data_IF_657826919218
#
_entry.id   IF_657826919218
#
_cell.length_a   1.000
_cell.length_b   1.000
_cell.length_c   1.000
_cell.angle_alpha   90.00
_cell.angle_beta   90.00
_cell.angle_gamma   90.00
#
_symmetry.space_group_name_H-M   'P 1'
#
loop_
_entity.id
_entity.type
_entity.pdbx_description
1 polymer ?
2 water ?
#
# COMPACT_ATOMS: atom_id res chain seq x y z
N UNK A 3 -12.88 -12.02 -12.13
CA UNK A 3 -12.22 -11.45 -10.96
C UNK A 3 -13.17 -11.34 -9.76
N UNK A 4 -13.02 -12.27 -8.83
CA UNK A 4 -13.99 -12.43 -7.76
C UNK A 4 -13.39 -12.16 -6.38
N UNK A 5 -14.26 -11.84 -5.42
CA UNK A 5 -13.87 -11.68 -4.03
C UNK A 5 -13.82 -13.04 -3.35
N UNK A 6 -12.67 -13.37 -2.74
CA UNK A 6 -12.56 -14.62 -2.00
C UNK A 6 -13.61 -14.69 -0.89
N UNK A 7 -14.35 -15.81 -0.81
CA UNK A 7 -15.43 -15.98 0.16
C UNK A 7 -14.97 -15.69 1.58
N UNK A 8 -13.76 -16.12 1.92
CA UNK A 8 -13.29 -16.00 3.29
C UNK A 8 -13.22 -14.55 3.80
N UNK A 9 -13.10 -13.60 2.89
CA UNK A 9 -13.09 -12.20 3.27
C UNK A 9 -14.40 -11.52 2.95
N UNK A 10 -15.32 -12.27 2.34
CA UNK A 10 -16.58 -11.68 1.89
C UNK A 10 -17.33 -10.93 3.01
N UNK A 11 -17.41 -11.54 4.18
CA UNK A 11 -18.17 -10.94 5.27
C UNK A 11 -17.44 -9.73 5.90
N UNK A 12 -16.13 -9.81 6.06
CA UNK A 12 -15.40 -8.67 6.63
C UNK A 12 -15.42 -7.50 5.67
N UNK A 13 -15.32 -7.78 4.38
CA UNK A 13 -15.33 -6.73 3.38
C UNK A 13 -16.66 -6.01 3.33
N UNK A 14 -17.76 -6.76 3.37
CA UNK A 14 -19.11 -6.17 3.41
C UNK A 14 -19.39 -5.29 4.63
N UNK A 15 -18.84 -5.69 5.78
CA UNK A 15 -19.03 -4.90 7.00
C UNK A 15 -18.35 -3.53 6.91
N UNK A 16 -17.14 -3.51 6.35
CA UNK A 16 -16.42 -2.26 6.12
C UNK A 16 -17.14 -1.43 5.08
N UNK A 17 -17.60 -2.08 4.02
CA UNK A 17 -18.36 -1.36 3.00
C UNK A 17 -19.57 -0.68 3.57
N UNK A 18 -20.29 -1.37 4.44
CA UNK A 18 -21.53 -0.78 4.95
C UNK A 18 -21.20 0.28 5.96
N UNK A 19 -20.12 0.08 6.70
CA UNK A 19 -19.67 1.12 7.60
C UNK A 19 -19.29 2.35 6.79
N UNK A 20 -18.52 2.20 5.73
CA UNK A 20 -18.03 3.37 5.01
C UNK A 20 -19.18 4.16 4.37
N UNK A 21 -20.07 3.45 3.71
CA UNK A 21 -21.25 4.04 3.08
C UNK A 21 -22.09 4.77 4.10
N UNK A 22 -22.21 4.18 5.28
CA UNK A 22 -22.97 4.77 6.37
C UNK A 22 -22.40 6.13 6.81
N UNK A 23 -21.14 6.14 7.24
CA UNK A 23 -20.49 7.38 7.67
C UNK A 23 -20.40 8.42 6.55
N UNK A 24 -20.04 7.96 5.35
CA UNK A 24 -19.79 8.87 4.24
C UNK A 24 -21.08 9.38 3.64
N UNK A 25 -22.11 8.54 3.62
CA UNK A 25 -23.40 8.94 3.08
C UNK A 25 -23.31 9.42 1.64
N UNK A 26 -23.73 10.65 1.43
CA UNK A 26 -23.81 11.29 0.12
C UNK A 26 -22.48 11.38 -0.64
N UNK A 27 -21.42 11.87 -0.01
CA UNK A 27 -20.18 12.15 -0.73
C UNK A 27 -19.47 10.92 -1.30
N UNK A 28 -19.95 9.74 -0.92
CA UNK A 28 -19.37 8.51 -1.45
C UNK A 28 -19.57 8.43 -2.96
N UNK A 29 -18.45 8.26 -3.66
CA UNK A 29 -18.43 8.05 -5.10
C UNK A 29 -18.14 6.58 -5.39
N UNK A 30 -17.01 6.08 -4.89
CA UNK A 30 -16.63 4.68 -5.09
C UNK A 30 -15.88 4.04 -3.92
N UNK A 31 -15.91 2.71 -3.88
CA UNK A 31 -15.07 1.93 -2.97
C UNK A 31 -14.44 0.79 -3.74
N UNK A 32 -13.12 0.78 -3.81
CA UNK A 32 -12.43 -0.24 -4.59
C UNK A 32 -11.66 -1.20 -3.70
N UNK A 33 -11.70 -2.47 -4.08
CA UNK A 33 -10.96 -3.49 -3.35
C UNK A 33 -9.71 -3.80 -4.15
N UNK A 34 -8.57 -3.83 -3.49
CA UNK A 34 -7.35 -4.18 -4.20
C UNK A 34 -6.44 -4.99 -3.29
N UNK A 35 -5.22 -5.28 -3.74
CA UNK A 35 -4.28 -6.05 -2.95
C UNK A 35 -4.32 -7.54 -3.18
N UNK A 36 -3.73 -8.29 -2.23
CA UNK A 36 -3.58 -9.73 -2.39
C UNK A 36 -4.93 -10.45 -2.63
N UNK A 37 -6.00 -9.88 -2.10
CA UNK A 37 -7.35 -10.40 -2.28
C UNK A 37 -7.76 -10.52 -3.75
N UNK A 38 -7.28 -9.63 -4.61
CA UNK A 38 -7.51 -9.74 -6.05
C UNK A 38 -6.32 -10.19 -6.92
N UNK A 39 -5.12 -10.25 -6.33
CA UNK A 39 -3.92 -10.63 -7.09
C UNK A 39 -2.85 -11.25 -6.20
N UNK A 40 -2.27 -12.38 -6.60
CA UNK A 40 -1.23 -13.00 -5.79
C UNK A 40 -1.78 -14.01 -4.78
N UNK A 41 -3.05 -13.86 -4.41
CA UNK A 41 -3.68 -14.80 -3.53
C UNK A 41 -3.47 -14.47 -2.07
N UNK A 42 -4.44 -14.83 -1.24
CA UNK A 42 -4.40 -14.49 0.16
C UNK A 42 -3.48 -15.43 0.94
N UNK A 43 -2.80 -14.85 1.92
CA UNK A 43 -1.89 -15.59 2.77
C UNK A 43 -2.52 -15.39 4.12
N UNK A 44 -2.15 -16.20 5.10
CA UNK A 44 -2.76 -15.98 6.43
C UNK A 44 -2.63 -14.53 6.85
N UNK A 45 -1.52 -13.88 6.49
CA UNK A 45 -1.28 -12.51 6.95
C UNK A 45 -1.71 -11.35 6.03
N UNK A 46 -2.37 -11.65 4.92
CA UNK A 46 -2.71 -10.58 3.98
C UNK A 46 -3.69 -9.57 4.56
N UNK A 47 -3.60 -8.33 4.09
CA UNK A 47 -4.57 -7.30 4.48
C UNK A 47 -5.61 -7.06 3.40
N UNK A 48 -6.82 -6.72 3.82
CA UNK A 48 -7.83 -6.30 2.88
C UNK A 48 -7.59 -4.82 2.63
N UNK A 49 -7.46 -4.45 1.37
CA UNK A 49 -7.15 -3.07 1.00
C UNK A 49 -8.31 -2.42 0.25
N UNK A 50 -8.73 -1.26 0.74
CA UNK A 50 -9.80 -0.48 0.11
C UNK A 50 -9.38 0.94 -0.25
N UNK A 51 -9.74 1.40 -1.44
CA UNK A 51 -9.71 2.81 -1.74
C UNK A 51 -11.15 3.35 -1.68
N UNK A 52 -11.31 4.48 -0.97
CA UNK A 52 -12.59 5.16 -0.86
C UNK A 52 -12.53 6.54 -1.51
N UNK A 53 -13.25 6.70 -2.63
CA UNK A 53 -13.29 7.96 -3.36
C UNK A 53 -14.49 8.77 -2.92
N UNK A 54 -14.25 10.02 -2.52
CA UNK A 54 -15.30 10.89 -2.01
C UNK A 54 -15.26 12.26 -2.67
N UNK A 55 -16.36 13.00 -2.56
CA UNK A 55 -16.56 14.19 -3.35
C UNK A 55 -16.20 15.46 -2.61
N UNK A 56 -16.42 15.42 -1.30
CA UNK A 56 -16.04 16.51 -0.41
C UNK A 56 -15.29 15.94 0.77
N UNK A 57 -14.51 16.78 1.47
CA UNK A 57 -13.76 16.34 2.65
C UNK A 57 -14.65 15.90 3.83
N UNK A 58 -14.05 15.09 4.70
CA UNK A 58 -14.72 14.55 5.87
C UNK A 58 -14.78 15.58 6.97
N UNK A 59 -15.89 15.62 7.70
CA UNK A 59 -15.93 16.39 8.93
C UNK A 59 -14.98 15.70 9.90
N UNK A 60 -14.52 16.39 10.94
CA UNK A 60 -13.65 15.77 11.91
C UNK A 60 -14.40 14.65 12.64
N UNK A 61 -15.70 14.86 12.81
CA UNK A 61 -16.57 13.86 13.41
C UNK A 61 -16.55 12.56 12.63
N UNK A 62 -16.67 12.68 11.31
CA UNK A 62 -16.64 11.52 10.42
C UNK A 62 -15.28 10.85 10.44
N UNK A 63 -14.23 11.65 10.36
CA UNK A 63 -12.89 11.12 10.43
C UNK A 63 -12.79 10.26 11.69
N UNK A 64 -13.19 10.84 12.82
CA UNK A 64 -13.14 10.15 14.10
C UNK A 64 -13.98 8.86 14.09
N UNK A 65 -15.17 8.93 13.51
CA UNK A 65 -16.03 7.76 13.48
C UNK A 65 -15.40 6.66 12.65
N UNK A 66 -14.92 7.02 11.45
CA UNK A 66 -14.30 6.08 10.55
C UNK A 66 -13.08 5.38 11.14
N UNK A 67 -12.20 6.15 11.77
CA UNK A 67 -11.00 5.56 12.34
C UNK A 67 -11.38 4.62 13.50
N UNK A 68 -12.27 5.07 14.37
CA UNK A 68 -12.67 4.22 15.48
C UNK A 68 -13.32 2.92 15.00
N UNK A 69 -14.28 3.02 14.08
CA UNK A 69 -15.05 1.86 13.66
C UNK A 69 -14.22 0.90 12.80
N UNK A 70 -13.27 1.42 12.03
CA UNK A 70 -12.37 0.59 11.25
C UNK A 70 -11.45 -0.22 12.17
N UNK A 71 -10.89 0.48 13.14
CA UNK A 71 -10.08 -0.13 14.18
C UNK A 71 -10.79 -1.34 14.77
N UNK A 72 -12.10 -1.23 14.94
CA UNK A 72 -12.93 -2.30 15.49
C UNK A 72 -13.10 -3.47 14.53
N UNK A 73 -13.23 -3.19 13.23
CA UNK A 73 -13.36 -4.23 12.20
C UNK A 73 -12.01 -4.77 11.77
N UNK A 74 -10.95 -4.31 12.40
CA UNK A 74 -9.62 -4.75 11.98
C UNK A 74 -8.88 -5.40 13.15
N UNK A 75 -7.96 -6.30 12.85
CA UNK A 75 -7.08 -6.82 13.89
C UNK A 75 -5.69 -6.90 13.32
N UNK A 76 -4.67 -6.94 14.17
CA UNK A 76 -3.31 -7.08 13.65
C UNK A 76 -3.24 -8.32 12.77
N UNK A 77 -2.44 -8.26 11.70
CA UNK A 77 -2.23 -9.45 10.86
C UNK A 77 -1.77 -10.64 11.69
N UNK A 78 -2.23 -11.83 11.31
CA UNK A 78 -1.98 -13.04 12.09
C UNK A 78 -2.42 -12.92 13.54
N UNK A 79 -3.54 -12.24 13.79
CA UNK A 79 -4.06 -12.20 15.15
C UNK A 79 -5.12 -13.28 15.28
N UNK A 80 -6.18 -13.13 14.50
CA UNK A 80 -7.25 -14.10 14.51
C UNK A 80 -7.55 -14.59 13.12
N UNK A 81 -8.03 -15.83 13.05
CA UNK A 81 -8.72 -16.31 11.87
C UNK A 81 -10.00 -15.50 11.81
N UNK A 82 -10.61 -15.41 10.63
CA UNK A 82 -11.89 -14.70 10.44
C UNK A 82 -11.85 -13.16 10.64
N UNK A 83 -10.72 -12.60 11.05
CA UNK A 83 -10.57 -11.14 11.08
C UNK A 83 -9.20 -10.71 10.56
N UNK A 84 -9.20 -9.95 9.46
CA UNK A 84 -7.94 -9.58 8.81
C UNK A 84 -7.62 -8.11 9.00
N UNK A 85 -6.32 -7.78 8.94
CA UNK A 85 -5.90 -6.38 8.88
C UNK A 85 -6.59 -5.62 7.74
N UNK A 86 -7.05 -4.41 8.01
CA UNK A 86 -7.62 -3.55 6.98
C UNK A 86 -6.66 -2.44 6.63
N UNK A 87 -6.64 -2.04 5.37
CA UNK A 87 -6.02 -0.80 4.98
C UNK A 87 -7.05 -0.03 4.20
N UNK A 88 -7.30 1.20 4.61
CA UNK A 88 -8.31 2.02 3.98
C UNK A 88 -7.76 3.40 3.71
N UNK A 89 -7.75 3.77 2.44
CA UNK A 89 -7.30 5.09 2.02
C UNK A 89 -8.47 5.88 1.43
N UNK A 90 -8.74 7.05 2.00
CA UNK A 90 -9.79 7.92 1.53
C UNK A 90 -9.14 9.02 0.69
N UNK A 91 -9.67 9.26 -0.50
CA UNK A 91 -9.11 10.29 -1.36
C UNK A 91 -10.20 11.11 -2.02
N UNK A 92 -9.93 12.41 -2.15
CA UNK A 92 -10.83 13.33 -2.81
C UNK A 92 -10.81 13.14 -4.31
N UNK A 93 -12.00 13.02 -4.88
CA UNK A 93 -12.16 12.88 -6.32
C UNK A 93 -11.42 13.97 -7.09
N UNK A 94 -11.55 15.21 -6.63
CA UNK A 94 -10.88 16.36 -7.26
C UNK A 94 -9.36 16.25 -7.32
N UNK A 95 -8.78 15.39 -6.49
CA UNK A 95 -7.33 15.23 -6.47
C UNK A 95 -6.84 14.33 -7.60
N UNK A 96 -7.67 13.35 -7.97
CA UNK A 96 -7.36 12.45 -9.07
C UNK A 96 -7.80 12.98 -10.44
N UNK A 97 -8.98 13.60 -10.46
CA UNK A 97 -9.60 14.12 -11.68
C UNK A 97 -10.04 15.58 -11.53
N UNK A 98 -9.20 16.54 -11.97
CA UNK A 98 -7.92 16.36 -12.66
C UNK A 98 -6.80 16.02 -11.69
N UNK A 99 -5.79 15.33 -12.16
CA UNK A 99 -4.62 14.99 -11.35
C UNK A 99 -3.96 16.22 -10.74
N UNK A 100 -3.77 16.18 -9.43
CA UNK A 100 -2.84 17.05 -8.73
C UNK A 100 -1.57 16.24 -8.40
N UNK A 101 -0.38 16.79 -8.67
CA UNK A 101 0.87 16.06 -8.46
C UNK A 101 1.81 16.71 -7.43
N UNK A 102 2.02 16.04 -6.28
CA UNK A 102 1.37 14.81 -5.83
C UNK A 102 -0.03 15.10 -5.28
N UNK A 103 -0.91 14.11 -5.32
CA UNK A 103 -2.22 14.35 -4.73
C UNK A 103 -2.14 14.19 -3.22
N UNK A 104 -3.04 14.85 -2.50
CA UNK A 104 -3.21 14.60 -1.08
C UNK A 104 -4.07 13.37 -0.89
N UNK A 105 -3.86 12.64 0.19
CA UNK A 105 -4.84 11.67 0.62
C UNK A 105 -5.55 12.22 1.84
N UNK A 106 -6.88 12.18 1.79
CA UNK A 106 -7.71 12.71 2.86
C UNK A 106 -7.54 11.94 4.18
N UNK A 107 -7.45 10.61 4.10
CA UNK A 107 -7.33 9.79 5.32
C UNK A 107 -6.68 8.44 5.05
N UNK A 108 -5.99 7.90 6.06
CA UNK A 108 -5.48 6.55 5.93
C UNK A 108 -5.64 5.76 7.23
N UNK A 109 -6.17 4.55 7.12
CA UNK A 109 -6.22 3.64 8.26
C UNK A 109 -5.32 2.44 7.99
N UNK A 110 -4.63 1.97 9.02
CA UNK A 110 -3.84 0.76 8.98
C UNK A 110 -3.47 0.34 10.39
N UNK A 111 -3.01 -0.90 10.57
CA UNK A 111 -2.74 -1.40 11.94
C UNK A 111 -1.57 -0.70 12.61
N UNK A 112 -0.71 -0.06 11.82
CA UNK A 112 0.35 0.77 12.37
C UNK A 112 -0.18 2.00 13.07
N UNK A 113 -1.47 2.29 12.89
CA UNK A 113 -2.08 3.42 13.60
C UNK A 113 -2.84 3.03 14.87
N UNK A 114 -2.83 1.75 15.22
CA UNK A 114 -3.72 1.28 16.28
C UNK A 114 -3.50 1.96 17.61
N UNK A 115 -2.25 2.19 17.97
CA UNK A 115 -1.99 2.81 19.25
C UNK A 115 -2.29 4.31 19.19
N UNK A 116 -1.88 4.96 18.11
CA UNK A 116 -2.26 6.35 17.85
C UNK A 116 -3.78 6.55 17.96
N UNK A 117 -4.56 5.68 17.30
CA UNK A 117 -6.03 5.73 17.33
C UNK A 117 -6.61 5.50 18.72
N UNK A 118 -5.99 4.62 19.50
CA UNK A 118 -6.43 4.37 20.87
C UNK A 118 -6.27 5.64 21.66
N UNK A 119 -5.27 6.42 21.30
CA UNK A 119 -4.99 7.68 21.97
C UNK A 119 -5.90 8.77 21.42
N UNK A 120 -6.65 8.43 20.37
CA UNK A 120 -7.53 9.39 19.74
C UNK A 120 -6.74 10.34 18.84
N UNK A 121 -5.54 9.91 18.47
CA UNK A 121 -4.71 10.67 17.55
C UNK A 121 -5.04 10.24 16.15
N UNK A 122 -5.55 11.17 15.33
CA UNK A 122 -5.90 10.87 13.94
C UNK A 122 -5.11 11.74 13.00
N UNK A 123 -4.19 11.12 12.26
CA UNK A 123 -3.34 11.88 11.34
C UNK A 123 -4.17 12.53 10.23
N UNK A 124 -3.84 13.80 9.90
CA UNK A 124 -4.61 14.63 8.96
C UNK A 124 -4.32 14.31 7.50
N UNK A 125 -5.02 14.99 6.58
CA UNK A 125 -4.74 14.86 5.15
C UNK A 125 -3.31 15.33 4.82
N UNK A 126 -2.68 14.67 3.86
CA UNK A 126 -1.33 15.05 3.43
C UNK A 126 -1.01 14.58 2.03
N UNK A 127 0.00 15.19 1.42
CA UNK A 127 0.43 14.79 0.09
C UNK A 127 1.09 13.42 0.13
N UNK A 128 0.72 12.57 -0.81
CA UNK A 128 1.36 11.26 -0.94
C UNK A 128 1.61 10.88 -2.39
N UNK A 129 2.88 10.79 -2.76
CA UNK A 129 3.23 10.38 -4.12
C UNK A 129 2.81 8.96 -4.41
N UNK A 130 2.61 8.18 -3.34
CA UNK A 130 2.11 6.81 -3.46
C UNK A 130 0.75 6.77 -4.10
N UNK A 131 -0.06 7.80 -3.91
CA UNK A 131 -1.39 7.85 -4.53
C UNK A 131 -1.31 7.57 -6.02
N UNK A 132 -0.35 8.22 -6.68
CA UNK A 132 -0.14 8.04 -8.09
C UNK A 132 0.03 6.55 -8.36
N UNK A 133 0.88 5.92 -7.55
CA UNK A 133 1.15 4.49 -7.69
C UNK A 133 -0.13 3.70 -7.46
N UNK A 134 -0.84 4.06 -6.39
CA UNK A 134 -2.04 3.36 -5.98
C UNK A 134 -3.09 3.34 -7.08
N UNK A 135 -3.44 4.53 -7.57
CA UNK A 135 -4.42 4.65 -8.64
C UNK A 135 -4.04 3.81 -9.85
N UNK A 136 -2.76 3.88 -10.23
CA UNK A 136 -2.25 3.14 -11.37
C UNK A 136 -2.39 1.65 -11.11
N UNK A 137 -2.07 1.25 -9.89
CA UNK A 137 -2.21 -0.12 -9.46
C UNK A 137 -3.65 -0.63 -9.61
N UNK A 138 -4.63 0.15 -9.14
CA UNK A 138 -6.03 -0.28 -9.23
C UNK A 138 -6.59 -0.19 -10.64
N UNK A 139 -5.91 0.53 -11.54
CA UNK A 139 -6.27 0.46 -12.96
C UNK A 139 -5.90 -0.90 -13.53
N UNK A 140 -4.83 -1.51 -13.04
CA UNK A 140 -4.50 -2.87 -13.45
C UNK A 140 -5.44 -3.90 -12.84
N UNK A 141 -5.57 -3.89 -11.52
CA UNK A 141 -6.48 -4.85 -10.88
C UNK A 141 -7.26 -4.31 -9.68
N UNK A 142 -8.58 -4.28 -9.79
CA UNK A 142 -9.43 -3.98 -8.64
C UNK A 142 -10.83 -4.50 -8.86
N UNK A 143 -11.57 -4.63 -7.77
CA UNK A 143 -12.97 -4.95 -7.82
C UNK A 143 -13.76 -3.78 -7.26
N UNK A 144 -14.60 -3.16 -8.07
CA UNK A 144 -15.41 -2.00 -7.70
C UNK A 144 -16.56 -2.41 -6.78
N UNK A 145 -16.31 -2.43 -5.48
CA UNK A 145 -17.30 -2.78 -4.46
C UNK A 145 -18.47 -1.80 -4.39
N UNK A 146 -18.19 -0.54 -4.69
CA UNK A 146 -19.23 0.46 -4.76
C UNK A 146 -18.91 1.39 -5.90
N UNK A 147 -19.85 1.58 -6.82
CA UNK A 147 -19.68 2.58 -7.85
C UNK A 147 -18.98 2.07 -9.08
N UNK A 148 -18.48 3.00 -9.90
CA UNK A 148 -17.89 2.63 -11.16
C UNK A 148 -16.55 1.91 -11.01
N UNK A 149 -16.23 1.11 -12.03
CA UNK A 149 -14.94 0.44 -12.11
C UNK A 149 -13.85 1.49 -12.28
N UNK A 150 -12.67 1.21 -11.71
CA UNK A 150 -11.57 2.16 -11.74
C UNK A 150 -11.28 2.68 -13.13
N UNK A 151 -11.34 1.78 -14.12
CA UNK A 151 -11.01 2.09 -15.52
C UNK A 151 -11.84 3.22 -16.09
N UNK A 152 -13.10 3.29 -15.65
CA UNK A 152 -14.05 4.30 -16.09
C UNK A 152 -13.88 5.61 -15.33
N UNK A 153 -13.56 5.46 -14.05
CA UNK A 153 -13.48 6.57 -13.10
C UNK A 153 -12.14 7.33 -13.09
N UNK A 154 -11.04 6.62 -13.25
CA UNK A 154 -9.75 7.26 -13.07
C UNK A 154 -8.96 7.39 -14.37
N UNK A 155 -8.19 8.46 -14.49
CA UNK A 155 -7.27 8.68 -15.60
C UNK A 155 -5.79 8.43 -15.24
N UNK A 156 -5.03 7.72 -16.10
CA UNK A 156 -3.57 7.80 -15.94
C UNK A 156 -3.18 9.28 -16.03
N UNK A 157 -2.31 9.84 -15.17
CA UNK A 157 -0.98 9.38 -14.77
C UNK A 157 0.00 9.37 -15.94
N UNK A 158 0.48 10.57 -16.34
CA UNK A 158 1.51 10.71 -17.39
C UNK A 158 2.83 10.03 -17.00
N UNK A 159 3.41 9.28 -17.94
CA UNK A 159 4.54 8.39 -17.66
C UNK A 159 5.61 9.05 -16.81
N UNK A 160 5.87 10.33 -17.10
CA UNK A 160 6.83 11.14 -16.37
C UNK A 160 6.57 11.19 -14.86
N UNK A 161 5.31 11.37 -14.49
CA UNK A 161 4.93 11.43 -13.07
C UNK A 161 5.04 10.08 -12.40
N UNK A 162 4.76 9.02 -13.17
CA UNK A 162 4.94 7.66 -12.69
C UNK A 162 6.39 7.41 -12.33
N UNK A 163 7.30 7.91 -13.16
CA UNK A 163 8.73 7.80 -12.88
C UNK A 163 9.07 8.56 -11.61
N UNK A 164 8.57 9.79 -11.53
CA UNK A 164 8.73 10.64 -10.34
C UNK A 164 8.25 9.98 -9.04
N UNK A 165 7.08 9.34 -9.08
CA UNK A 165 6.49 8.76 -7.88
C UNK A 165 7.19 7.49 -7.43
N UNK A 166 7.72 6.72 -8.38
CA UNK A 166 8.43 5.49 -8.09
C UNK A 166 9.82 5.74 -7.51
N UNK A 167 10.50 6.72 -8.07
CA UNK A 167 11.86 7.05 -7.70
C UNK A 167 11.96 7.95 -6.48
N UNK A 168 10.89 8.66 -6.15
CA UNK A 168 10.86 9.55 -4.99
C UNK A 168 11.48 8.98 -3.69
N UNK A 169 11.10 7.75 -3.29
CA UNK A 169 11.65 7.19 -2.05
C UNK A 169 13.16 7.02 -2.03
N UNK A 170 13.78 6.95 -3.21
CA UNK A 170 15.21 6.74 -3.28
C UNK A 170 15.98 7.84 -2.58
N UNK A 171 15.47 9.06 -2.65
CA UNK A 171 16.20 10.17 -2.03
C UNK A 171 15.91 10.25 -0.54
N UNK A 172 15.06 9.36 -0.05
CA UNK A 172 14.81 9.30 1.38
C UNK A 172 16.01 8.72 2.09
N UNK A 173 16.72 7.80 1.43
CA UNK A 173 17.77 7.10 2.12
C UNK A 173 19.13 7.46 1.58
N UNK A 174 19.76 8.43 2.24
CA UNK A 174 21.11 8.89 1.91
C UNK A 174 22.17 8.15 2.71
N UNK A 175 21.87 7.99 3.99
CA UNK A 175 22.84 7.57 4.97
C UNK A 175 22.31 6.37 5.73
N UNK A 176 23.13 5.85 6.64
CA UNK A 176 22.77 4.69 7.45
C UNK A 176 21.69 5.05 8.45
N UNK A 177 21.73 6.31 8.90
CA UNK A 177 20.75 6.84 9.84
C UNK A 177 19.37 6.90 9.21
N UNK A 178 19.32 7.17 7.91
CA UNK A 178 18.05 7.21 7.19
C UNK A 178 17.45 5.81 7.20
N UNK A 179 18.33 4.83 7.09
CA UNK A 179 17.91 3.45 6.93
C UNK A 179 17.57 2.78 8.26
N UNK A 180 18.12 3.34 9.33
CA UNK A 180 18.30 2.62 10.59
C UNK A 180 17.12 1.82 11.14
N UNK A 181 15.94 2.41 11.28
CA UNK A 181 14.85 1.69 11.90
C UNK A 181 13.84 1.12 10.92
N UNK A 182 13.99 1.49 9.65
CA UNK A 182 13.08 1.10 8.56
C UNK A 182 13.51 -0.04 7.61
N UNK A 183 14.57 -0.76 7.96
CA UNK A 183 15.23 -1.71 7.05
C UNK A 183 14.31 -2.71 6.33
N UNK A 184 13.33 -3.25 7.04
CA UNK A 184 12.40 -4.21 6.43
C UNK A 184 11.56 -3.55 5.32
N UNK A 185 10.90 -2.45 5.65
CA UNK A 185 10.13 -1.70 4.67
C UNK A 185 10.97 -1.27 3.47
N UNK A 186 12.20 -0.81 3.73
CA UNK A 186 13.04 -0.27 2.65
C UNK A 186 13.41 -1.33 1.62
N UNK A 187 13.90 -2.44 2.11
CA UNK A 187 14.32 -3.57 1.28
C UNK A 187 13.21 -4.02 0.34
N UNK A 188 12.00 -4.17 0.88
CA UNK A 188 10.85 -4.56 0.06
C UNK A 188 10.47 -3.45 -0.91
N UNK A 189 10.52 -2.21 -0.45
CA UNK A 189 10.17 -1.10 -1.33
C UNK A 189 11.12 -1.00 -2.51
N UNK A 190 12.40 -1.20 -2.24
CA UNK A 190 13.42 -1.20 -3.27
C UNK A 190 13.15 -2.31 -4.29
N UNK A 191 12.73 -3.47 -3.81
CA UNK A 191 12.43 -4.56 -4.73
C UNK A 191 11.23 -4.18 -5.59
N UNK A 192 10.26 -3.51 -4.99
CA UNK A 192 9.03 -3.14 -5.69
C UNK A 192 9.29 -2.12 -6.79
N UNK A 193 10.08 -1.10 -6.46
CA UNK A 193 10.43 -0.06 -7.42
C UNK A 193 11.20 -0.63 -8.61
N UNK A 194 12.18 -1.46 -8.31
CA UNK A 194 13.02 -2.09 -9.33
C UNK A 194 12.14 -2.92 -10.24
N UNK A 195 11.24 -3.69 -9.63
CA UNK A 195 10.30 -4.53 -10.34
C UNK A 195 9.38 -3.74 -11.28
N UNK A 196 8.76 -2.69 -10.77
CA UNK A 196 7.82 -1.92 -11.56
C UNK A 196 8.52 -1.18 -12.69
N UNK A 197 9.66 -0.58 -12.39
CA UNK A 197 10.41 0.15 -13.41
C UNK A 197 10.82 -0.76 -14.55
N UNK A 198 11.19 -2.00 -14.20
CA UNK A 198 11.62 -2.98 -15.18
C UNK A 198 10.48 -3.62 -15.98
N UNK A 199 9.44 -4.09 -15.29
CA UNK A 199 8.36 -4.83 -15.93
C UNK A 199 7.20 -3.95 -16.35
N UNK A 200 7.18 -2.72 -15.87
CA UNK A 200 6.08 -1.81 -16.16
C UNK A 200 4.85 -2.12 -15.30
N UNK A 201 4.97 -3.12 -14.45
CA UNK A 201 3.83 -3.60 -13.70
C UNK A 201 3.75 -2.99 -12.29
N UNK A 202 2.68 -2.23 -12.02
CA UNK A 202 2.55 -1.49 -10.76
C UNK A 202 1.91 -2.24 -9.58
N UNK A 203 1.28 -3.39 -9.79
CA UNK A 203 0.83 -4.06 -8.60
C UNK A 203 2.01 -4.95 -8.21
N UNK A 204 2.80 -4.46 -7.26
CA UNK A 204 4.10 -5.08 -6.99
C UNK A 204 4.26 -5.93 -5.74
N UNK A 205 3.31 -5.91 -4.82
CA UNK A 205 3.63 -6.33 -3.46
C UNK A 205 3.97 -7.82 -3.31
N UNK A 206 3.25 -8.69 -4.02
CA UNK A 206 3.58 -10.14 -4.05
C UNK A 206 4.58 -10.58 -5.10
N UNK A 207 4.65 -9.86 -6.21
CA UNK A 207 5.50 -10.31 -7.31
C UNK A 207 7.01 -9.94 -7.25
N UNK A 208 7.32 -8.73 -6.80
CA UNK A 208 8.65 -8.14 -6.96
C UNK A 208 9.81 -9.05 -6.52
N UNK A 209 9.78 -9.47 -5.26
CA UNK A 209 10.88 -10.25 -4.70
C UNK A 209 11.19 -11.51 -5.51
N UNK A 210 10.17 -12.28 -5.84
CA UNK A 210 10.34 -13.52 -6.58
C UNK A 210 10.93 -13.24 -7.94
N UNK A 211 10.53 -12.11 -8.51
CA UNK A 211 11.04 -11.73 -9.82
C UNK A 211 12.53 -11.41 -9.72
N UNK A 212 12.91 -10.67 -8.68
CA UNK A 212 14.24 -10.10 -8.56
C UNK A 212 15.29 -11.07 -8.05
N UNK A 213 14.91 -11.89 -7.06
CA UNK A 213 15.83 -12.84 -6.42
C UNK A 213 16.75 -13.63 -7.35
N UNK A 214 16.23 -14.14 -8.48
CA UNK A 214 17.16 -14.85 -9.36
C UNK A 214 18.20 -13.92 -9.98
N UNK A 215 17.91 -12.63 -10.08
CA UNK A 215 18.83 -11.73 -10.78
C UNK A 215 19.86 -11.14 -9.82
N UNK A 216 19.68 -11.40 -8.54
CA UNK A 216 20.61 -10.89 -7.53
C UNK A 216 21.74 -11.84 -7.21
N UNK A 217 22.97 -11.31 -7.12
CA UNK A 217 24.10 -12.08 -6.60
C UNK A 217 23.77 -12.52 -5.18
N UNK A 218 24.22 -13.71 -4.80
CA UNK A 218 23.78 -14.35 -3.56
C UNK A 218 23.85 -13.42 -2.35
N UNK A 219 24.91 -12.62 -2.30
CA UNK A 219 25.13 -11.68 -1.18
C UNK A 219 23.89 -10.84 -0.88
N UNK A 220 23.32 -10.22 -1.90
CA UNK A 220 22.11 -9.43 -1.73
C UNK A 220 20.83 -10.24 -1.74
N UNK A 221 20.81 -11.32 -2.53
CA UNK A 221 19.64 -12.17 -2.58
C UNK A 221 19.27 -12.67 -1.18
N UNK A 222 20.30 -13.01 -0.40
CA UNK A 222 20.08 -13.40 0.99
C UNK A 222 19.28 -12.37 1.79
N UNK A 223 19.50 -11.08 1.48
CA UNK A 223 18.85 -10.02 2.23
C UNK A 223 17.40 -9.86 1.81
N UNK A 224 17.18 -9.89 0.50
CA UNK A 224 15.85 -9.79 -0.07
C UNK A 224 15.02 -11.02 0.33
N UNK A 225 15.65 -12.18 0.35
CA UNK A 225 15.00 -13.42 0.76
C UNK A 225 14.41 -13.38 2.18
N UNK A 226 15.17 -12.82 3.12
CA UNK A 226 14.70 -12.70 4.48
C UNK A 226 13.47 -11.79 4.56
N UNK A 227 13.48 -10.73 3.77
CA UNK A 227 12.42 -9.74 3.80
C UNK A 227 11.13 -10.35 3.29
N UNK A 228 11.22 -10.98 2.13
CA UNK A 228 10.12 -11.73 1.55
C UNK A 228 9.54 -12.72 2.53
N UNK A 229 10.42 -13.50 3.15
CA UNK A 229 9.97 -14.55 4.02
C UNK A 229 9.26 -13.96 5.21
N UNK A 230 9.71 -12.79 5.65
CA UNK A 230 9.01 -12.08 6.71
C UNK A 230 7.68 -11.54 6.23
N UNK A 231 7.64 -11.11 4.97
CA UNK A 231 6.42 -10.55 4.41
C UNK A 231 5.37 -11.66 4.32
N UNK A 232 5.82 -12.85 3.93
CA UNK A 232 4.93 -13.98 3.78
C UNK A 232 4.46 -14.45 5.15
N UNK A 233 5.14 -13.96 6.17
CA UNK A 233 4.80 -14.31 7.54
C UNK A 233 5.24 -15.69 7.94
N UNK A 234 6.19 -16.27 7.22
CA UNK A 234 6.68 -17.58 7.66
C UNK A 234 7.91 -17.55 8.54
N UNK A 235 8.58 -16.41 8.61
CA UNK A 235 9.67 -16.23 9.57
C UNK A 235 9.90 -14.74 9.84
N UNK A 236 10.26 -14.39 11.07
CA UNK A 236 10.51 -12.98 11.37
C UNK A 236 11.99 -12.82 11.67
N UNK A 237 12.55 -11.69 11.29
CA UNK A 237 13.99 -11.49 11.46
C UNK A 237 14.32 -10.33 12.39
N UNK A 238 15.51 -10.38 12.99
CA UNK A 238 15.95 -9.26 13.81
C UNK A 238 16.65 -8.38 12.81
N UNK A 239 16.02 -7.25 12.49
CA UNK A 239 16.45 -6.41 11.38
C UNK A 239 17.57 -5.45 11.81
N UNK A 240 17.73 -5.32 13.12
CA UNK A 240 18.79 -4.45 13.61
C UNK A 240 20.16 -5.08 13.40
N UNK A 241 20.26 -6.40 13.55
CA UNK A 241 21.55 -7.04 13.29
C UNK A 241 21.83 -7.09 11.78
N UNK A 242 20.76 -7.11 11.00
CA UNK A 242 20.87 -7.19 9.54
C UNK A 242 21.15 -5.83 8.88
N UNK A 243 21.29 -4.79 9.70
CA UNK A 243 21.47 -3.43 9.21
C UNK A 243 22.62 -3.25 8.18
N UNK A 244 23.82 -3.76 8.48
CA UNK A 244 24.90 -3.55 7.53
C UNK A 244 24.65 -4.26 6.18
N UNK A 245 24.00 -5.40 6.22
CA UNK A 245 23.67 -6.11 4.99
C UNK A 245 22.56 -5.37 4.25
N UNK A 246 21.75 -4.62 5.00
CA UNK A 246 20.67 -3.87 4.40
C UNK A 246 21.21 -2.61 3.76
N UNK A 247 22.22 -2.02 4.40
CA UNK A 247 22.81 -0.81 3.89
C UNK A 247 23.48 -1.10 2.56
N UNK A 248 24.22 -2.21 2.54
CA UNK A 248 24.84 -2.74 1.33
C UNK A 248 23.78 -3.01 0.29
N UNK A 249 22.65 -3.57 0.72
CA UNK A 249 21.57 -3.81 -0.21
C UNK A 249 21.09 -2.51 -0.82
N UNK A 250 20.89 -1.49 0.02
CA UNK A 250 20.45 -0.22 -0.47
C UNK A 250 21.37 0.32 -1.57
N UNK A 251 22.67 0.39 -1.28
CA UNK A 251 23.62 0.97 -2.22
C UNK A 251 23.64 0.21 -3.54
N UNK A 252 23.66 -1.11 -3.45
CA UNK A 252 23.64 -1.97 -4.65
C UNK A 252 22.34 -1.76 -5.41
N UNK A 253 21.27 -1.48 -4.69
CA UNK A 253 19.98 -1.24 -5.34
C UNK A 253 19.91 0.14 -6.02
N UNK A 254 20.40 1.17 -5.34
CA UNK A 254 20.46 2.50 -5.94
C UNK A 254 21.33 2.52 -7.20
N UNK A 255 22.41 1.73 -7.17
CA UNK A 255 23.29 1.63 -8.33
C UNK A 255 22.61 0.97 -9.52
N UNK A 256 21.88 -0.11 -9.30
CA UNK A 256 21.32 -0.86 -10.43
C UNK A 256 19.86 -0.63 -10.78
N UNK A 257 19.14 0.14 -9.97
CA UNK A 257 17.72 0.35 -10.27
C UNK A 257 17.59 1.31 -11.42
N UNK A 258 16.85 0.89 -12.45
CA UNK A 258 16.65 1.59 -13.72
C UNK A 258 16.28 3.03 -13.49
N UNK A 259 16.76 3.90 -14.36
CA UNK A 259 16.47 5.32 -14.25
C UNK A 259 15.27 5.63 -15.13
N UNK A 260 14.74 4.59 -15.76
CA UNK A 260 13.68 4.72 -16.76
C UNK A 260 12.93 3.40 -16.93
N UNK A 261 11.74 3.47 -17.54
CA UNK A 261 10.97 2.27 -17.83
C UNK A 261 11.56 1.46 -18.98
N UNK A 262 11.83 0.18 -18.72
CA UNK A 262 12.27 -0.71 -19.79
C UNK A 262 11.12 -1.06 -20.72
#
# INVERSE_FOLDING_TARGET
MTLSIPPSIQCQTEAACRLITRVTGDTLRAIHLYGSAVAGGLKPNSDIDLLVTICQPLTEAQRATLMQELLALSSPPGASAEKRALEVTVVLYSQLVPWCFPPSREMQFGEWLREDICQGIYEPAQQDWDMVLLITQILETSIPLKGERAERLFTPAPAAQLLKALRYPLDLWQSTADVQGDEYHIVLTLARIWYTLSTGRFTSKDAAADWLLPQLPEDYAATLRAAQREYLGLEQQDWHILLPAVVRFVDFAKAHIPTQFTKG
#
